data_IF_973583499745
#
_entry.id   IF_973583499745
#
_cell.length_a   1.000
_cell.length_b   1.000
_cell.length_c   1.000
_cell.angle_alpha   90.00
_cell.angle_beta   90.00
_cell.angle_gamma   90.00
#
_symmetry.space_group_name_H-M   'P 1'
#
loop_
_entity.id
_entity.type
_entity.pdbx_description
1 polymer ?
#
# COMPACT_ATOMS: atom_id res chain seq x y z
N UNK A 1 -3.36 12.41 -0.11
CA UNK A 1 -4.95 12.68 -0.03
C UNK A 1 -5.63 11.30 -0.44
N UNK A 2 -6.33 10.33 0.36
CA UNK A 2 -6.79 9.26 -0.66
C UNK A 2 -8.28 9.62 -0.92
N UNK A 3 -8.14 9.27 -2.31
CA UNK A 3 -9.52 9.10 -3.52
C UNK A 3 -10.36 7.55 -3.32
N UNK A 4 -11.45 8.41 -2.57
CA UNK A 4 -12.42 6.97 -2.42
C UNK A 4 -13.50 6.95 -3.06
N UNK A 5 -14.10 5.82 -3.89
CA UNK A 5 -15.22 5.39 -4.52
C UNK A 5 -16.01 4.84 -3.97
N UNK A 6 -17.14 5.05 -3.74
CA UNK A 6 -18.56 4.65 -3.17
C UNK A 6 -19.41 3.71 -3.80
N UNK A 7 -20.10 2.69 -3.68
CA UNK A 7 -21.02 2.40 -4.42
C UNK A 7 -21.88 1.77 -3.99
N UNK A 8 -23.35 2.44 -3.96
CA UNK A 8 -23.82 1.63 -2.72
C UNK A 8 -25.58 2.12 -3.57
N UNK A 9 -26.71 1.61 -3.63
CA UNK A 9 -27.86 1.95 -3.70
C UNK A 9 -28.95 2.79 -2.61
N UNK A 10 -28.29 2.39 -1.49
CA UNK A 10 -28.89 2.89 -0.40
C UNK A 10 -28.12 4.02 -0.11
N UNK A 11 -28.92 5.12 -0.43
CA UNK A 11 -28.22 6.76 -0.05
C UNK A 11 -27.77 7.26 1.24
N UNK A 12 -28.74 6.29 2.01
CA UNK A 12 -28.48 5.99 3.47
C UNK A 12 -27.17 5.66 4.14
N UNK A 13 -27.17 4.54 3.86
CA UNK A 13 -25.54 3.40 3.89
C UNK A 13 -24.48 4.18 3.22
N UNK A 14 -24.77 4.49 1.79
CA UNK A 14 -23.17 5.24 1.21
C UNK A 14 -22.91 6.73 2.11
N UNK A 15 -23.71 7.38 2.68
CA UNK A 15 -23.54 8.49 3.17
C UNK A 15 -22.93 8.22 4.72
N UNK A 16 -23.61 7.34 5.43
CA UNK A 16 -23.18 6.88 6.96
C UNK A 16 -21.48 6.49 6.43
N UNK A 17 -21.51 6.22 5.47
CA UNK A 17 -19.87 5.15 5.13
C UNK A 17 -19.15 6.50 4.57
N UNK A 18 -19.52 7.12 3.98
CA UNK A 18 -19.09 9.09 3.81
C UNK A 18 -18.47 9.28 5.18
N UNK A 19 -19.25 9.78 5.95
CA UNK A 19 -18.97 10.24 7.40
C UNK A 19 -18.09 9.51 7.96
N UNK A 20 -17.69 8.11 8.03
CA UNK A 20 -16.85 7.63 8.61
C UNK A 20 -15.55 8.00 8.13
N UNK A 21 -15.47 7.00 6.60
CA UNK A 21 -14.23 7.90 5.88
C UNK A 21 -13.50 9.33 6.11
N UNK A 22 -14.91 10.12 6.37
CA UNK A 22 -14.57 11.60 6.20
C UNK A 22 -13.81 11.86 7.53
N UNK A 23 -14.21 10.93 8.72
CA UNK A 23 -13.90 11.09 9.76
C UNK A 23 -12.38 10.65 10.40
N UNK A 24 -11.90 10.28 9.17
CA UNK A 24 -10.39 9.29 9.62
C UNK A 24 -9.19 10.26 9.48
N UNK A 25 -8.47 10.43 10.31
CA UNK A 25 -7.54 11.53 10.56
C UNK A 25 -6.07 11.68 10.20
N UNK A 26 -5.65 10.27 9.78
CA UNK A 26 -4.17 9.76 9.06
C UNK A 26 -3.87 10.66 7.56
N UNK A 27 -5.24 10.90 6.97
CA UNK A 27 -4.61 11.74 5.75
C UNK A 27 -6.16 12.37 5.59
N UNK A 28 -5.92 13.40 4.73
CA UNK A 28 -7.23 13.67 3.84
C UNK A 28 -7.38 12.61 2.99
N UNK A 29 -9.04 12.68 3.45
CA UNK A 29 -10.01 11.63 2.36
C UNK A 29 -11.04 12.71 1.90
N UNK A 30 -10.87 12.34 0.48
CA UNK A 30 -11.78 12.56 -0.74
C UNK A 30 -12.87 11.48 -1.01
N UNK A 31 -14.16 11.80 -1.30
CA UNK A 31 -14.75 10.80 -1.42
C UNK A 31 -16.07 11.17 -2.80
N UNK A 32 -16.08 10.36 -3.41
CA UNK A 32 -17.08 10.28 -5.10
C UNK A 32 -18.02 8.83 -4.24
N UNK A 33 -19.59 9.65 -4.36
CA UNK A 33 -20.76 8.38 -4.23
C UNK A 33 -21.65 8.34 -5.55
N UNK A 34 -21.83 7.02 -5.36
CA UNK A 34 -22.63 6.29 -6.68
C UNK A 34 -24.02 5.39 -6.25
N UNK A 35 -25.26 5.65 -6.99
CA UNK A 35 -25.94 5.12 -6.19
C UNK A 35 -26.42 4.00 -7.54
N UNK A 36 -25.71 4.22 -8.74
CA UNK A 36 -25.61 3.26 -9.76
C UNK A 36 -24.09 3.24 -9.96
N UNK A 37 -24.00 1.59 -10.40
CA UNK A 37 -23.45 1.16 -10.66
C UNK A 37 -22.55 1.09 -12.02
N UNK A 38 -24.05 1.71 -12.80
CA UNK A 38 -22.97 1.82 -14.41
C UNK A 38 -22.12 3.24 -14.98
N UNK A 39 -22.62 4.33 -13.92
CA UNK A 39 -22.27 5.89 -13.86
C UNK A 39 -21.26 5.91 -13.29
N UNK A 40 -20.95 4.46 -12.33
CA UNK A 40 -19.36 4.71 -11.06
C UNK A 40 -18.43 3.85 -12.35
N UNK A 41 -18.71 3.01 -13.11
CA UNK A 41 -17.60 2.67 -13.86
C UNK A 41 -16.96 3.40 -15.26
N UNK A 42 -18.52 4.31 -15.90
CA UNK A 42 -18.17 5.33 -16.23
C UNK A 42 -17.17 6.34 -16.43
N UNK A 43 -17.25 6.57 -14.61
CA UNK A 43 -16.81 7.98 -14.27
C UNK A 43 -15.70 7.40 -13.12
N UNK A 44 -15.59 6.10 -13.42
CA UNK A 44 -13.76 5.67 -12.54
C UNK A 44 -12.62 6.09 -12.94
N UNK A 45 -11.99 6.68 -12.11
CA UNK A 45 -10.38 7.69 -13.24
C UNK A 45 -9.26 6.71 -12.28
N UNK A 46 -8.06 7.25 -13.00
CA UNK A 46 -6.82 6.47 -12.70
C UNK A 46 -5.93 6.81 -11.49
N UNK A 47 -7.16 8.33 -10.96
CA UNK A 47 -6.98 9.12 -9.58
C UNK A 47 -7.80 7.91 -8.50
N UNK A 48 -8.49 7.21 -8.70
CA UNK A 48 -9.02 6.49 -7.56
C UNK A 48 -8.38 5.56 -6.92
N UNK A 49 -7.91 5.07 -5.61
CA UNK A 49 -6.78 4.79 -4.87
C UNK A 49 -8.03 3.50 -4.30
N UNK A 50 -9.44 3.24 -3.92
CA UNK A 50 -10.00 2.21 -3.55
C UNK A 50 -11.20 2.08 -3.71
N UNK A 51 -11.91 1.67 -3.82
CA UNK A 51 -13.47 1.18 -3.85
C UNK A 51 -14.22 0.54 -3.07
N UNK A 52 -14.97 0.96 -1.96
CA UNK A 52 -16.27 0.37 -1.31
C UNK A 52 -17.53 -0.09 -2.16
N UNK A 53 -17.76 -1.30 -2.08
CA UNK A 53 -19.02 -1.73 -2.74
C UNK A 53 -20.00 -2.24 -1.90
N UNK A 54 -21.33 -1.82 -2.11
CA UNK A 54 -22.52 -2.63 -1.74
C UNK A 54 -22.44 -4.49 -2.79
N UNK A 55 -22.52 -5.23 -2.04
CA UNK A 55 -22.85 -6.48 -2.94
C UNK A 55 -24.53 -6.81 -3.54
N UNK A 56 -25.37 -6.38 -2.86
CA UNK A 56 -26.63 -6.52 -3.27
C UNK A 56 -27.40 -5.17 -3.81
N UNK A 57 -26.89 -4.76 -4.97
CA UNK A 57 -27.53 -3.90 -5.91
C UNK A 57 -28.24 -4.55 -6.72
N UNK A 58 -29.27 -3.40 -7.11
CA UNK A 58 -30.05 -3.71 -8.54
C UNK A 58 -29.53 -3.77 -9.70
N UNK A 59 -29.84 -4.25 -10.96
CA UNK A 59 -29.24 -4.54 -12.20
C UNK A 59 -27.84 -5.34 -12.32
N UNK A 60 -26.73 -5.09 -11.15
CA UNK A 60 -25.67 -5.55 -11.38
C UNK A 60 -25.10 -5.87 -9.86
N UNK A 61 -24.96 -6.73 -9.54
CA UNK A 61 -24.16 -7.26 -8.06
C UNK A 61 -22.64 -6.19 -8.07
N UNK A 62 -22.45 -5.93 -6.01
CA UNK A 62 -21.14 -5.40 -6.61
C UNK A 62 -19.77 -6.54 -6.96
N UNK A 63 -19.96 -8.00 -6.60
CA UNK A 63 -19.23 -8.36 -6.87
C UNK A 63 -19.06 -9.18 -8.99
N UNK A 64 -20.00 -8.78 -9.27
CA UNK A 64 -19.80 -8.41 -10.81
C UNK A 64 -19.60 -6.95 -11.41
N UNK A 65 -19.84 -5.90 -10.55
CA UNK A 65 -18.97 -4.53 -10.71
C UNK A 65 -17.65 -4.92 -10.21
N UNK A 66 -17.27 -5.22 -9.10
CA UNK A 66 -15.53 -5.51 -9.05
C UNK A 66 -15.09 -6.64 -10.49
N UNK A 67 -15.56 -7.70 -11.06
CA UNK A 67 -15.18 -8.29 -12.15
C UNK A 67 -15.01 -7.18 -13.15
N UNK A 68 -15.74 -6.02 -13.21
CA UNK A 68 -15.42 -5.02 -14.50
C UNK A 68 -14.30 -4.70 -14.22
N UNK A 69 -14.08 -3.63 -12.71
CA UNK A 69 -13.42 -3.15 -12.78
C UNK A 69 -12.14 -3.76 -12.54
N UNK A 70 -11.72 -4.83 -12.34
CA UNK A 70 -10.92 -5.68 -12.34
C UNK A 70 -10.26 -5.85 -13.66
N UNK A 71 -11.15 -5.57 -14.95
CA UNK A 71 -10.68 -5.79 -16.43
C UNK A 71 -9.88 -4.60 -16.54
N UNK A 72 -10.06 -2.97 -15.94
CA UNK A 72 -9.33 -2.00 -15.64
C UNK A 72 -8.37 -1.71 -15.07
N UNK A 73 -8.71 -2.09 -13.73
CA UNK A 73 -7.27 -1.92 -13.03
C UNK A 73 -7.36 -3.42 -11.76
N UNK A 74 -6.31 -4.40 -12.13
CA UNK A 74 -5.86 -5.14 -11.66
C UNK A 74 -5.92 -5.42 -9.98
N UNK A 75 -5.50 -4.34 -9.62
CA UNK A 75 -4.49 -4.16 -8.34
C UNK A 75 -5.73 -2.70 -7.56
N UNK A 76 -6.22 -2.10 -7.89
CA UNK A 76 -7.22 -1.12 -6.92
C UNK A 76 -7.87 -2.30 -5.88
N UNK A 77 -7.87 -1.16 -4.29
CA UNK A 77 -8.15 -2.02 -3.17
C UNK A 77 -9.58 -2.30 -3.64
N UNK A 78 -10.22 -3.08 -3.43
CA UNK A 78 -12.18 -3.25 -3.27
C UNK A 78 -12.48 -3.79 -2.06
N UNK A 79 -12.85 -2.99 -1.66
CA UNK A 79 -13.66 -3.60 -0.04
C UNK A 79 -15.56 -3.30 0.05
N UNK A 80 -15.61 -4.52 0.36
CA UNK A 80 -17.39 -5.33 -0.24
C UNK A 80 -17.77 -4.39 1.44
N UNK A 81 -19.13 -3.59 1.38
CA UNK A 81 -19.76 -3.42 2.57
C UNK A 81 -21.11 -3.94 2.55
N UNK A 82 -21.69 -5.09 2.88
CA UNK A 82 -22.91 -5.47 2.78
C UNK A 82 -23.75 -6.00 3.97
N UNK A 83 -24.86 -6.08 4.13
CA UNK A 83 -25.68 -7.17 5.01
C UNK A 83 -25.05 -8.33 5.07
N UNK A 84 -25.20 -8.87 4.19
CA UNK A 84 -25.27 -10.57 3.85
C UNK A 84 -23.84 -10.69 4.64
N UNK A 85 -23.42 -12.20 4.83
CA UNK A 85 -22.52 -13.32 5.11
C UNK A 85 -22.05 -13.65 3.98
N UNK A 86 -23.35 -14.47 3.70
CA UNK A 86 -23.04 -16.22 2.88
C UNK A 86 -22.08 -15.59 1.33
N UNK A 87 -21.69 -14.81 1.42
CA UNK A 87 -20.87 -14.36 -0.20
C UNK A 87 -19.61 -14.11 -0.43
N UNK A 88 -18.67 -14.59 0.88
CA UNK A 88 -17.61 -15.22 1.67
C UNK A 88 -16.75 -15.45 0.39
N UNK A 89 -17.52 -16.96 -0.63
CA UNK A 89 -16.57 -17.69 -1.15
C UNK A 89 -16.48 -16.82 -2.91
N UNK A 90 -17.12 -15.98 -3.18
CA UNK A 90 -17.38 -15.61 -4.19
C UNK A 90 -16.70 -14.10 -4.16
N UNK A 91 -16.69 -13.36 -3.51
CA UNK A 91 -15.82 -12.33 -3.32
C UNK A 91 -14.13 -12.48 -3.13
N UNK A 92 -14.08 -13.82 -3.10
CA UNK A 92 -12.40 -13.94 -3.41
C UNK A 92 -11.84 -14.32 -4.41
N UNK A 93 -12.73 -14.38 -5.12
CA UNK A 93 -12.52 -15.02 -7.03
C UNK A 93 -12.48 -13.30 -7.63
N UNK A 94 -13.21 -12.18 -7.16
CA UNK A 94 -12.39 -10.93 -7.56
C UNK A 94 -11.26 -10.33 -6.56
N UNK A 95 -10.70 -11.40 -5.78
CA UNK A 95 -9.28 -10.61 -5.20
C UNK A 95 -9.71 -9.12 -4.65
N UNK A 96 -10.73 -9.46 -3.21
CA UNK A 96 -11.29 -8.30 -2.25
C UNK A 96 -9.97 -8.08 -1.33
N UNK A 97 -9.97 -7.01 -1.47
CA UNK A 97 -9.20 -6.47 0.13
C UNK A 97 -9.03 -6.67 1.22
N UNK A 98 -10.70 -6.03 1.58
CA UNK A 98 -11.29 -6.57 2.47
C UNK A 98 -12.76 -6.56 2.69
N UNK A 99 -13.40 -7.34 3.47
CA UNK A 99 -15.05 -7.53 3.80
C UNK A 99 -15.57 -6.79 5.04
N UNK A 100 -16.41 -5.92 5.02
CA UNK A 100 -17.28 -5.29 6.02
C UNK A 100 -18.56 -5.22 5.89
N UNK A 101 -19.04 -5.89 7.22
CA UNK A 101 -20.42 -6.35 7.55
C UNK A 101 -21.30 -4.67 8.02
N UNK A 102 -22.13 -4.31 7.54
CA UNK A 102 -23.08 -3.61 7.47
C UNK A 102 -23.68 -3.78 9.31
N UNK A 103 -23.94 -3.24 10.44
CA UNK A 103 -23.18 -1.78 10.70
C UNK A 103 -21.27 -1.97 10.70
N UNK A 104 -21.07 -0.84 10.05
CA UNK A 104 -19.31 -0.91 10.14
C UNK A 104 -18.75 0.03 11.96
N UNK A 105 -18.22 -0.80 12.16
CA UNK A 105 -17.85 -0.09 13.52
C UNK A 105 -16.67 0.76 13.11
N UNK A 106 -16.55 1.87 13.29
CA UNK A 106 -15.35 3.35 12.90
C UNK A 106 -13.69 2.36 12.95
N UNK A 107 -13.96 1.74 14.24
CA UNK A 107 -12.51 1.31 14.57
C UNK A 107 -11.94 0.45 13.61
N UNK A 108 -13.27 -1.16 13.36
CA UNK A 108 -12.90 -1.70 12.13
C UNK A 108 -12.65 -1.15 10.64
N UNK A 109 -13.22 0.10 10.41
CA UNK A 109 -13.14 0.72 9.35
C UNK A 109 -11.31 1.32 9.64
N UNK A 110 -10.84 1.95 10.24
CA UNK A 110 -9.71 2.75 10.16
C UNK A 110 -8.74 1.58 10.14
N UNK A 111 -8.72 0.28 10.57
CA UNK A 111 -8.12 -0.83 10.79
C UNK A 111 -7.62 -1.27 8.69
N UNK A 112 -8.66 -0.92 7.88
CA UNK A 112 -8.78 -1.21 6.94
C UNK A 112 -8.12 -0.39 5.72
N UNK A 113 -8.67 1.24 6.33
CA UNK A 113 -7.74 2.01 5.97
C UNK A 113 -6.65 2.08 5.76
N UNK A 114 -6.09 2.01 7.32
CA UNK A 114 -4.28 1.75 7.36
C UNK A 114 -3.58 0.86 6.67
N UNK A 115 -4.35 -0.24 6.54
CA UNK A 115 -4.12 -1.54 5.43
C UNK A 115 -3.84 -0.58 3.52
N UNK A 116 -5.13 -0.06 3.39
CA UNK A 116 -4.87 0.42 2.06
C UNK A 116 -3.75 1.47 2.03
N UNK A 117 -3.66 2.37 2.91
CA UNK A 117 -3.04 3.49 3.25
C UNK A 117 -1.21 2.74 2.81
N UNK A 118 -1.17 1.34 3.84
CA UNK A 118 -0.07 0.82 3.36
C UNK A 118 0.38 0.30 2.32
N UNK A 119 -0.54 -0.50 1.44
CA UNK A 119 -0.83 -1.30 0.60
C UNK A 119 -0.43 0.21 -0.87
N UNK A 120 -1.17 0.97 -0.86
CA UNK A 120 -0.94 2.38 -1.64
C UNK A 120 0.24 2.56 -1.51
N UNK A 121 1.07 2.75 -0.16
CA UNK A 121 2.05 3.78 0.12
C UNK A 121 1.61 5.25 -0.27
N UNK A 122 0.71 5.34 0.55
CA UNK A 122 -0.58 6.91 0.30
C UNK A 122 0.08 7.31 1.92
N UNK A 123 0.22 6.31 2.78
CA UNK A 123 0.93 7.26 3.92
C UNK A 123 2.40 7.24 3.52
N UNK A 124 2.85 8.44 2.51
CA UNK A 124 4.07 8.92 2.62
C UNK A 124 5.24 9.71 4.01
N UNK A 125 5.23 8.35 5.04
CA UNK A 125 6.58 9.16 5.56
C UNK A 125 7.67 9.34 4.93
N UNK A 126 8.25 10.98 4.90
CA UNK A 126 8.90 11.43 4.35
C UNK A 126 10.66 11.24 4.65
N UNK A 127 11.15 10.64 4.42
CA UNK A 127 12.87 10.20 4.78
C UNK A 127 13.60 11.83 4.66
N UNK A 128 13.29 12.35 5.54
CA UNK A 128 14.40 13.85 5.70
C UNK A 128 15.70 13.76 6.49
N UNK A 129 16.56 14.34 5.74
CA UNK A 129 17.90 14.02 5.58
C UNK A 129 18.66 15.78 5.24
N UNK A 130 19.62 15.58 5.78
CA UNK A 130 20.49 16.98 5.05
C UNK A 130 21.75 16.41 4.55
N UNK A 131 22.50 17.23 3.83
CA UNK A 131 24.41 16.58 2.95
C UNK A 131 24.90 17.78 2.51
N UNK A 132 25.63 18.64 3.28
CA UNK A 132 26.38 19.81 3.01
C UNK A 132 25.66 20.81 3.59
N UNK A 133 25.05 22.08 2.69
CA UNK A 133 24.35 23.05 2.89
C UNK A 133 22.76 22.75 2.45
N UNK A 134 22.14 21.72 1.92
CA UNK A 134 21.48 21.14 1.03
C UNK A 134 20.54 20.34 2.16
N UNK A 135 18.98 20.54 2.43
CA UNK A 135 18.05 19.96 2.92
C UNK A 135 17.59 18.71 1.82
N UNK A 136 17.44 17.80 2.20
CA UNK A 136 16.49 16.51 1.14
C UNK A 136 14.82 16.31 1.96
N UNK A 137 13.74 15.95 0.87
CA UNK A 137 13.28 15.58 1.79
C UNK A 137 11.97 14.48 0.95
N UNK A 138 12.60 12.69 0.68
CA UNK A 138 12.49 11.85 -0.19
C UNK A 138 11.34 11.28 -0.09
N UNK A 139 10.39 11.03 -0.88
CA UNK A 139 8.87 9.94 -0.46
C UNK A 139 9.51 8.84 -0.04
N UNK A 140 9.25 8.13 1.22
CA UNK A 140 10.04 6.50 1.56
C UNK A 140 9.57 5.13 0.32
N UNK A 141 8.06 5.70 -0.32
CA UNK A 141 7.70 4.92 -1.16
C UNK A 141 9.06 4.87 -2.46
N UNK A 142 9.69 6.40 -3.00
CA UNK A 142 10.39 6.00 -3.93
C UNK A 142 11.74 5.96 -3.68
N UNK A 143 12.36 5.71 -2.47
CA UNK A 143 13.64 4.91 -1.63
C UNK A 143 13.64 3.31 -2.13
N UNK A 144 14.55 2.84 -3.02
CA UNK A 144 14.96 1.16 -2.97
C UNK A 144 15.38 0.58 -2.01
N UNK A 145 16.78 1.61 -1.96
CA UNK A 145 17.60 0.57 -0.53
C UNK A 145 18.56 1.99 -0.11
N UNK A 146 18.93 1.02 1.41
CA UNK A 146 20.55 2.45 1.64
C UNK A 146 21.67 1.67 1.73
N UNK A 147 23.02 2.16 1.03
CA UNK A 147 23.76 1.36 1.14
C UNK A 147 24.88 2.51 1.91
N UNK A 148 25.52 1.65 3.02
CA UNK A 148 26.92 2.21 3.52
C UNK A 148 27.77 2.06 3.12
N UNK A 149 28.50 3.00 2.73
CA UNK A 149 30.05 2.81 2.61
C UNK A 149 30.82 3.94 3.54
N UNK A 150 31.71 3.01 3.92
CA UNK A 150 32.59 3.63 5.20
C UNK A 150 31.93 4.52 5.90
N UNK A 151 31.78 6.29 5.82
CA UNK A 151 31.50 7.26 6.56
C UNK A 151 30.17 7.57 5.97
N UNK A 152 29.57 7.26 4.69
CA UNK A 152 28.51 7.62 3.94
C UNK A 152 27.76 6.84 3.53
N UNK A 153 26.20 7.20 3.67
CA UNK A 153 25.00 6.05 3.10
C UNK A 153 25.13 6.46 1.89
N UNK A 154 24.60 5.97 0.93
CA UNK A 154 24.01 6.44 -0.35
C UNK A 154 22.40 5.71 0.14
N UNK A 155 21.40 6.92 -0.41
CA UNK A 155 20.13 6.90 -1.11
C UNK A 155 19.60 6.50 -2.01
N UNK A 156 19.64 5.58 -2.66
CA UNK A 156 18.91 5.09 -3.78
C UNK A 156 17.78 5.11 -3.87
N UNK A 157 17.27 5.85 -5.13
CA UNK A 157 15.90 6.16 -5.74
C UNK A 157 15.34 5.17 -6.92
N UNK A 158 14.21 5.19 -7.68
CA UNK A 158 13.91 5.45 -8.40
C UNK A 158 14.16 6.35 -9.73
N UNK A 159 15.05 7.60 -9.39
CA UNK A 159 15.21 8.33 -10.58
C UNK A 159 16.63 8.98 -9.70
N UNK A 160 16.86 8.80 -8.70
CA UNK A 160 18.45 9.67 -8.31
C UNK A 160 19.11 8.91 -7.05
N UNK A 161 20.29 8.88 -6.89
CA UNK A 161 21.37 8.66 -6.03
C UNK A 161 21.42 9.58 -4.92
N UNK A 162 21.32 9.77 -3.66
CA UNK A 162 21.29 10.89 -2.70
C UNK A 162 22.28 10.24 -1.69
N UNK A 163 23.41 11.67 -1.02
CA UNK A 163 24.40 11.08 -0.41
C UNK A 163 24.24 11.27 1.06
N UNK A 164 24.68 10.79 1.87
CA UNK A 164 24.00 11.22 3.45
C UNK A 164 25.59 10.81 4.60
N UNK A 165 25.69 11.48 5.71
CA UNK A 165 26.54 11.45 6.65
C UNK A 165 25.72 10.45 8.27
N UNK A 166 24.44 10.08 7.98
CA UNK A 166 23.59 9.26 9.07
C UNK A 166 25.02 8.02 8.81
N UNK A 167 24.56 7.50 10.90
CA UNK A 167 24.54 6.30 10.89
C UNK A 167 23.33 5.42 10.00
N UNK A 168 24.00 4.48 10.36
CA UNK A 168 22.94 2.99 10.03
C UNK A 168 21.84 3.02 10.99
N UNK A 169 22.11 3.09 12.25
CA UNK A 169 21.05 3.49 13.36
C UNK A 169 19.83 4.35 13.42
N UNK A 170 20.74 5.69 12.45
CA UNK A 170 19.67 6.84 12.69
C UNK A 170 18.83 6.52 11.94
N UNK A 171 18.94 6.25 10.58
CA UNK A 171 18.01 5.71 9.32
C UNK A 171 16.91 4.55 9.82
N UNK A 172 17.65 3.48 10.45
CA UNK A 172 16.20 2.45 11.08
C UNK A 172 15.74 3.16 11.99
N UNK A 173 15.69 4.26 12.72
CA UNK A 173 15.30 4.51 13.94
C UNK A 173 14.18 5.84 13.16
N UNK A 174 14.26 5.97 12.12
CA UNK A 174 13.32 6.83 11.30
C UNK A 174 12.55 5.96 9.76
N UNK A 175 13.06 4.74 9.77
CA UNK A 175 12.38 3.76 8.86
C UNK A 175 11.26 3.24 9.33
N UNK A 176 9.80 3.09 8.66
CA UNK A 176 9.08 2.03 8.87
C UNK A 176 9.56 0.54 8.96
N UNK A 177 9.37 0.12 9.88
CA UNK A 177 9.46 -1.91 9.97
C UNK A 177 9.42 -2.61 8.95
N UNK A 178 8.83 -2.04 8.23
CA UNK A 178 9.13 -3.19 7.06
C UNK A 178 10.21 -2.73 6.15
N UNK A 179 11.18 -1.91 6.23
CA UNK A 179 12.43 -1.55 5.88
C UNK A 179 13.37 -2.97 6.15
N UNK A 180 14.08 -4.00 5.40
CA UNK A 180 14.42 -4.80 6.29
C UNK A 180 16.15 -4.48 5.61
N UNK A 181 16.81 -4.79 7.33
CA UNK A 181 17.92 -4.44 6.85
C UNK A 181 18.77 -6.32 6.39
N UNK A 182 19.77 -6.42 5.64
CA UNK A 182 19.97 -7.24 5.09
C UNK A 182 21.53 -7.78 5.26
N UNK A 183 22.14 -6.41 5.44
CA UNK A 183 23.45 -6.65 5.55
C UNK A 183 24.21 -5.51 6.61
N UNK A 184 25.13 -5.21 7.27
CA UNK A 184 25.64 -4.44 8.12
C UNK A 184 25.66 -2.93 6.92
N UNK A 185 25.66 -2.96 5.54
CA UNK A 185 25.90 -2.53 4.54
C UNK A 185 24.55 -1.57 4.20
N UNK A 186 23.28 -2.10 4.05
CA UNK A 186 22.23 -2.50 3.25
C UNK A 186 21.08 -2.67 3.97
N UNK A 187 20.32 -1.71 4.03
CA UNK A 187 19.02 -1.60 3.95
C UNK A 187 18.04 -1.76 3.00
N UNK A 188 17.02 -3.03 2.93
CA UNK A 188 15.62 -2.36 2.00
C UNK A 188 14.80 -2.52 1.66
N UNK A 189 13.99 -1.54 0.61
CA UNK A 189 12.99 -1.72 0.91
C UNK A 189 12.38 -2.87 0.07
N UNK A 190 11.30 -3.54 0.55
CA UNK A 190 10.66 -4.87 0.33
C UNK A 190 10.16 -4.95 -1.31
N UNK A 191 9.34 -3.66 -0.94
CA UNK A 191 8.27 -3.62 -2.28
C UNK A 191 9.73 -3.55 -3.81
N UNK A 192 10.66 -3.57 -3.81
CA UNK A 192 11.75 -3.37 -4.62
C UNK A 192 11.70 -4.76 -5.16
N UNK A 193 11.85 -5.56 -4.37
CA UNK A 193 12.35 -7.33 -4.15
C UNK A 193 12.13 -7.58 -5.34
N UNK A 194 12.85 -7.87 -6.38
CA UNK A 194 12.77 -9.23 -7.55
C UNK A 194 12.45 -10.62 -7.28
N UNK A 195 13.86 -10.50 -6.83
CA UNK A 195 13.72 -12.05 -6.35
C UNK A 195 15.19 -12.45 -5.10
N UNK A 196 14.85 -13.55 -4.62
CA UNK A 196 16.20 -13.47 -3.73
C UNK A 196 16.34 -15.09 -3.77
N UNK A 197 17.85 -15.51 -3.09
CA UNK A 197 18.17 -16.78 -2.70
C UNK A 197 18.69 -16.40 -0.99
N UNK A 198 19.51 -17.69 -0.52
CA UNK A 198 20.50 -17.30 0.50
C UNK A 198 20.88 -16.80 0.81
N UNK A 199 21.81 -16.15 0.01
CA UNK A 199 22.97 -14.91 -0.31
C UNK A 199 22.52 -13.87 -0.32
N UNK A 200 21.65 -13.22 -1.62
CA UNK A 200 21.61 -12.48 -2.08
C UNK A 200 19.85 -11.65 -2.58
N UNK A 201 19.68 -10.17 -2.52
CA UNK A 201 18.61 -10.04 -2.76
C UNK A 201 18.90 -9.34 -4.33
N UNK A 202 17.92 -9.48 -5.27
CA UNK A 202 17.98 -8.95 -6.27
C UNK A 202 16.96 -7.77 -6.11
N UNK A 203 17.35 -6.34 -6.53
CA UNK A 203 16.54 -4.64 -6.58
C UNK A 203 16.29 -4.60 -7.58
N UNK A 204 15.04 -4.69 -8.78
CA UNK A 204 15.25 -3.85 -9.32
C UNK A 204 14.75 -2.22 -9.44
N UNK A 205 15.37 -1.44 -10.38
CA UNK A 205 15.35 -0.08 -10.22
C UNK A 205 14.99 0.29 -11.73
N UNK A 206 13.99 0.92 -11.77
CA UNK A 206 13.48 1.96 -13.00
C UNK A 206 12.73 0.50 -14.21
N UNK A 207 12.44 -0.14 -13.23
CA UNK A 207 11.71 -1.54 -14.14
C UNK A 207 12.93 -2.52 -14.92
N UNK A 208 13.67 -2.16 -15.95
CA UNK A 208 14.92 -3.13 -16.12
C UNK A 208 16.29 -3.16 -15.88
N UNK A 209 16.55 -2.01 -14.74
CA UNK A 209 18.33 -2.15 -14.16
C UNK A 209 17.99 -3.44 -12.93
N UNK A 210 18.76 -3.90 -12.43
CA UNK A 210 18.99 -5.20 -11.47
C UNK A 210 20.47 -5.11 -10.64
N UNK A 211 20.04 -4.98 -9.30
CA UNK A 211 20.94 -4.94 -8.11
C UNK A 211 21.10 -5.84 -7.46
N UNK A 212 22.28 -6.32 -7.49
CA UNK A 212 22.36 -7.61 -6.56
C UNK A 212 22.91 -7.64 -5.17
N UNK A 213 22.23 -7.15 -3.76
CA UNK A 213 22.89 -6.93 -2.86
C UNK A 213 22.87 -8.52 -2.09
N UNK A 214 24.08 -8.31 -1.36
CA UNK A 214 25.11 -9.37 -0.54
C UNK A 214 24.25 -9.77 1.22
N UNK A 215 23.44 -10.58 1.17
CA UNK A 215 22.70 -10.94 2.88
C UNK A 215 23.43 -11.13 3.26
N UNK A 216 23.98 -11.00 4.60
CA UNK A 216 24.83 -11.74 5.49
C UNK A 216 23.94 -12.78 6.17
N UNK A 217 24.74 -13.68 7.08
CA UNK A 217 24.46 -14.77 7.43
C UNK A 217 23.87 -14.57 8.80
N UNK A 218 24.08 -13.28 9.10
CA UNK A 218 23.63 -12.64 10.69
C UNK A 218 21.95 -12.43 10.31
N UNK A 219 21.73 -11.95 9.40
CA UNK A 219 20.27 -11.43 8.87
C UNK A 219 19.45 -11.99 8.21
N UNK A 220 19.69 -13.56 7.66
CA UNK A 220 19.08 -14.26 6.50
C UNK A 220 17.87 -14.35 7.05
N UNK A 221 17.58 -15.43 8.71
CA UNK A 221 16.80 -15.76 9.48
C UNK A 221 15.71 -14.26 9.62
N UNK A 222 16.16 -13.25 10.21
CA UNK A 222 15.11 -11.71 10.03
C UNK A 222 14.48 -11.51 9.09
N UNK A 223 15.60 -11.81 7.56
CA UNK A 223 15.28 -11.08 6.09
C UNK A 223 13.95 -12.00 5.89
N UNK A 224 13.88 -13.36 6.08
CA UNK A 224 12.86 -14.11 5.49
C UNK A 224 11.65 -13.44 6.25
N UNK A 225 11.41 -13.74 7.43
CA UNK A 225 10.46 -13.67 8.21
C UNK A 225 9.80 -12.02 8.24
N UNK A 226 10.60 -11.10 7.87
CA UNK A 226 10.31 -9.65 7.47
C UNK A 226 9.70 -9.66 6.16
N UNK A 227 10.05 -10.33 5.16
CA UNK A 227 9.90 -10.31 3.79
C UNK A 227 8.62 -11.27 4.03
N UNK A 228 8.36 -12.45 3.92
CA UNK A 228 7.24 -13.40 4.51
C UNK A 228 6.08 -11.84 5.11
N UNK A 229 6.37 -11.78 6.36
CA UNK A 229 5.31 -10.99 6.55
C UNK A 229 4.63 -9.60 6.34
N UNK A 230 5.59 -9.27 5.77
CA UNK A 230 5.13 -7.57 4.26
C UNK A 230 4.45 -8.68 3.17
N UNK A 231 5.00 -9.91 2.65
CA UNK A 231 3.72 -10.27 1.64
C UNK A 231 2.54 -10.66 2.15
N UNK A 232 3.03 -11.14 3.30
CA UNK A 232 1.51 -11.50 4.18
C UNK A 232 0.33 -10.12 4.45
N UNK A 233 0.61 -8.94 4.54
CA UNK A 233 0.13 -8.01 4.83
C UNK A 233 -0.38 -7.70 3.63
N UNK A 234 0.34 -7.72 2.17
CA UNK A 234 0.14 -7.36 1.15
C UNK A 234 -1.09 -8.22 0.15
N UNK A 235 -0.87 -9.44 0.37
CA UNK A 235 -1.35 -10.39 -0.36
C UNK A 235 -2.75 -10.92 0.63
N UNK A 236 -3.47 -10.01 1.08
CA UNK A 236 -4.63 -10.36 1.52
C UNK A 236 -5.94 -9.04 1.48
#
# INVERSE_FOLDING_TARGET
MLNVVICDDSTRDASQLEQYLLSYDKVPVETKLYTNPQKMLEQLTSDTHCVFLDIDMPQITGIDLAREIRQFNPFIPIIFVTSYRDYMEQVFEVQTFDYLVKHIEPQRLNKVLDRILRYLDLGQTIFNFSFGKQSYSIPLSDITYFEKDKRSVFIYTLADTYKSLLKTQDILDKLPDYFIQIHASYIVNPKYIKDFDAKTVTILLNGTEEHSLPISRKFQSSFKEKYYNYLSERNF
#
